data_IF_388535730471
#
_entry.id   IF_388535730471
#
_cell.length_a   1.000
_cell.length_b   1.000
_cell.length_c   1.000
_cell.angle_alpha   90.00
_cell.angle_beta   90.00
_cell.angle_gamma   90.00
#
_symmetry.space_group_name_H-M   'P 1'
#
loop_
_entity.id
_entity.type
_entity.pdbx_description
1 polymer ?
#
# COMPACT_ATOMS: atom_id res chain seq x y z
N UNK A 1 9.16 5.96 -32.05
CA UNK A 1 9.51 4.84 -31.91
C UNK A 1 10.47 4.45 -31.90
N UNK A 2 11.11 3.54 -30.65
CA UNK A 2 12.88 3.37 -30.82
C UNK A 2 12.62 2.03 -31.44
N UNK A 3 13.75 1.51 -32.82
CA UNK A 3 13.86 0.38 -33.30
C UNK A 3 14.86 -0.62 -32.12
N UNK A 4 15.51 0.18 -31.43
CA UNK A 4 15.88 -0.72 -30.59
C UNK A 4 15.63 -1.64 -29.51
N UNK A 5 14.45 -0.90 -29.01
CA UNK A 5 12.86 -1.52 -28.34
C UNK A 5 12.23 -2.68 -28.99
N UNK A 6 11.99 -1.85 -30.44
CA UNK A 6 11.29 -3.22 -31.23
C UNK A 6 11.66 -4.26 -31.64
N UNK A 7 13.28 -4.80 -31.54
CA UNK A 7 14.30 -5.68 -31.71
C UNK A 7 14.90 -6.17 -30.66
N UNK A 8 14.62 -5.54 -29.88
CA UNK A 8 15.89 -5.95 -28.71
C UNK A 8 16.86 -6.25 -28.77
N UNK A 9 17.38 -5.41 -29.93
CA UNK A 9 18.84 -5.03 -30.33
C UNK A 9 19.20 -3.87 -30.43
N UNK A 10 20.95 -3.55 -30.41
CA UNK A 10 21.06 -2.22 -30.60
C UNK A 10 20.91 -1.54 -32.01
N UNK A 11 20.70 -0.73 -31.99
CA UNK A 11 20.30 0.43 -33.14
C UNK A 11 21.12 1.71 -33.37
N UNK A 12 21.88 1.68 -34.45
CA UNK A 12 21.78 0.99 -35.62
C UNK A 12 22.70 -0.25 -35.36
N UNK A 13 22.38 -1.05 -36.19
CA UNK A 13 23.33 -2.71 -36.60
C UNK A 13 24.31 -1.82 -36.99
N UNK A 14 25.11 -3.46 -36.68
CA UNK A 14 27.14 -2.89 -37.05
C UNK A 14 27.28 -3.00 -38.69
N UNK A 15 26.33 -3.87 -39.34
CA UNK A 15 26.25 -3.53 -41.08
C UNK A 15 26.11 -2.64 -41.74
N UNK A 16 27.25 -1.99 -42.58
CA UNK A 16 26.93 -0.69 -42.45
C UNK A 16 26.34 -0.52 -43.65
N UNK A 17 25.22 -1.09 -43.85
CA UNK A 17 23.45 -0.67 -44.48
C UNK A 17 23.01 0.48 -43.85
N UNK A 18 22.71 1.32 -44.22
CA UNK A 18 21.54 2.67 -44.23
C UNK A 18 20.13 2.13 -43.68
N UNK A 19 20.31 1.75 -42.46
CA UNK A 19 18.63 1.18 -41.41
C UNK A 19 17.97 2.79 -41.32
N UNK A 20 17.28 2.48 -40.66
CA UNK A 20 15.51 2.97 -40.45
C UNK A 20 16.37 3.75 -39.44
N UNK A 21 15.33 5.09 -39.72
CA UNK A 21 16.02 6.33 -38.42
C UNK A 21 15.02 6.48 -37.69
N UNK A 22 15.52 6.44 -36.26
CA UNK A 22 14.21 6.19 -34.83
C UNK A 22 13.75 7.66 -35.09
N UNK A 23 12.32 7.63 -34.54
CA UNK A 23 11.68 8.88 -34.66
C UNK A 23 12.20 9.91 -33.69
N UNK A 24 12.60 9.38 -32.88
CA UNK A 24 13.09 10.12 -31.38
C UNK A 24 14.17 10.79 -31.59
N UNK A 25 15.22 10.55 -32.59
CA UNK A 25 16.27 11.12 -32.87
C UNK A 25 16.29 12.23 -33.66
N UNK A 26 16.86 13.48 -33.40
CA UNK A 26 16.99 15.23 -34.24
C UNK A 26 17.69 14.44 -35.60
N UNK A 27 17.80 14.65 -36.40
CA UNK A 27 18.21 14.44 -37.98
C UNK A 27 19.49 15.01 -37.84
N UNK A 28 19.41 15.45 -37.29
CA UNK A 28 21.31 15.99 -37.03
C UNK A 28 22.24 15.41 -36.69
N UNK A 29 21.63 14.36 -35.49
CA UNK A 29 22.06 13.36 -34.29
C UNK A 29 22.38 11.84 -34.82
N UNK A 30 21.36 11.63 -36.01
CA UNK A 30 20.87 9.97 -36.81
C UNK A 30 22.34 9.54 -36.93
N UNK A 31 23.76 9.59 -37.92
CA UNK A 31 24.81 9.57 -37.80
C UNK A 31 25.40 8.82 -36.78
N UNK A 32 25.24 9.87 -35.45
CA UNK A 32 26.13 9.44 -34.41
C UNK A 32 25.42 8.99 -32.96
N UNK A 33 24.45 8.37 -33.28
CA UNK A 33 23.23 7.94 -31.98
C UNK A 33 24.07 6.26 -31.94
N UNK A 34 23.94 6.00 -30.88
CA UNK A 34 23.74 4.47 -30.73
C UNK A 34 22.53 4.25 -29.40
N UNK A 35 21.44 3.56 -29.76
CA UNK A 35 20.73 2.86 -29.28
C UNK A 35 20.99 1.31 -28.30
N UNK A 36 20.82 1.49 -27.11
CA UNK A 36 20.87 0.10 -26.59
C UNK A 36 20.06 -0.45 -25.59
N UNK A 37 19.52 -1.36 -26.05
CA UNK A 37 18.18 -1.81 -25.17
C UNK A 37 18.70 -2.03 -23.87
N UNK A 38 17.60 -2.42 -22.92
CA UNK A 38 18.11 -3.11 -21.46
C UNK A 38 17.21 -4.10 -21.52
N UNK A 39 17.97 -4.92 -21.59
CA UNK A 39 16.48 -6.62 -21.58
C UNK A 39 16.90 -7.13 -20.47
N UNK A 40 16.04 -7.62 -19.91
CA UNK A 40 15.97 -8.43 -18.40
C UNK A 40 14.61 -9.86 -19.32
N UNK A 41 14.97 -10.77 -18.77
CA UNK A 41 14.14 -11.80 -18.73
C UNK A 41 13.43 -11.90 -19.54
N UNK A 42 14.09 -11.56 -21.09
CA UNK A 42 13.30 -11.61 -22.33
C UNK A 42 12.51 -10.26 -22.78
N UNK A 43 12.37 -9.45 -21.76
CA UNK A 43 11.81 -8.29 -22.15
C UNK A 43 12.35 -6.85 -22.24
N UNK A 44 12.38 -6.12 -23.02
CA UNK A 44 12.63 -4.79 -23.05
C UNK A 44 12.23 -4.13 -21.99
N UNK A 45 13.09 -3.56 -20.93
CA UNK A 45 12.87 -2.52 -19.63
C UNK A 45 13.22 -1.40 -19.46
N UNK A 46 13.98 -1.34 -20.67
CA UNK A 46 14.29 0.34 -20.91
C UNK A 46 15.36 0.87 -22.17
N UNK A 47 15.90 1.47 -22.24
CA UNK A 47 16.51 2.05 -23.52
C UNK A 47 18.03 3.03 -22.97
N UNK A 48 19.35 2.67 -23.00
CA UNK A 48 20.29 3.80 -23.01
C UNK A 48 20.28 4.59 -24.64
N UNK A 49 20.36 5.31 -24.74
CA UNK A 49 20.63 6.30 -25.73
C UNK A 49 21.75 7.12 -25.38
N UNK A 50 22.52 7.07 -26.72
CA UNK A 50 24.05 7.61 -26.63
C UNK A 50 23.93 8.47 -27.82
N UNK A 51 24.26 9.90 -27.99
CA UNK A 51 24.24 10.73 -28.91
C UNK A 51 25.45 11.49 -29.02
N UNK A 52 25.95 12.21 -30.32
CA UNK A 52 27.08 12.37 -30.49
C UNK A 52 28.05 11.44 -30.23
N UNK A 53 28.35 10.27 -30.32
CA UNK A 53 29.46 9.58 -30.01
C UNK A 53 30.59 9.40 -31.38
N UNK A 54 31.72 10.15 -31.63
CA UNK A 54 32.31 9.89 -32.30
C UNK A 54 33.59 8.70 -32.24
N UNK A 55 34.02 8.47 -33.38
CA UNK A 55 34.72 6.87 -33.31
C UNK A 55 35.60 6.72 -32.81
N UNK A 56 36.39 8.51 -32.49
CA UNK A 56 37.80 8.28 -31.20
C UNK A 56 37.27 8.46 -29.81
N UNK A 57 36.23 8.50 -29.48
CA UNK A 57 36.19 8.91 -28.31
C UNK A 57 34.86 7.56 -27.65
N UNK A 58 34.58 6.87 -28.48
CA UNK A 58 33.72 6.12 -28.19
C UNK A 58 33.96 5.11 -27.66
N UNK A 59 32.90 3.95 -26.21
CA UNK A 59 33.32 2.86 -25.81
C UNK A 59 33.31 2.04 -26.82
N UNK A 60 33.86 0.69 -27.19
CA UNK A 60 33.54 -0.17 -27.49
C UNK A 60 31.99 -0.50 -27.58
N UNK A 61 31.49 -0.71 -28.51
CA UNK A 61 30.04 -1.26 -28.78
C UNK A 61 29.44 -2.55 -27.73
N UNK A 62 30.63 -3.46 -27.24
CA UNK A 62 30.55 -4.60 -26.72
C UNK A 62 30.64 -4.30 -25.70
N UNK A 63 31.59 -3.14 -25.10
CA UNK A 63 31.32 -2.70 -23.71
C UNK A 63 30.17 -2.15 -23.25
N UNK A 64 29.43 -1.34 -24.24
CA UNK A 64 27.88 -0.37 -23.91
C UNK A 64 26.68 -1.61 -23.99
N UNK A 65 27.12 -2.51 -24.75
CA UNK A 65 26.39 -3.69 -24.60
C UNK A 65 26.11 -4.31 -23.78
N UNK A 66 27.28 -4.82 -22.78
CA UNK A 66 27.02 -5.17 -21.64
C UNK A 66 27.53 -4.43 -19.79
N UNK A 67 27.40 -3.33 -20.57
CA UNK A 67 27.10 -2.21 -19.34
C UNK A 67 25.24 -2.36 -19.57
N UNK A 68 24.49 -2.42 -20.45
CA UNK A 68 23.34 -2.66 -20.67
C UNK A 68 22.70 -3.82 -19.96
N UNK A 69 23.30 -4.73 -20.29
CA UNK A 69 23.08 -5.80 -19.79
C UNK A 69 23.00 -5.87 -17.96
N UNK A 70 23.83 -5.57 -17.74
CA UNK A 70 24.20 -5.28 -16.21
C UNK A 70 23.04 -4.56 -15.47
N UNK A 71 22.85 -3.80 -16.23
CA UNK A 71 22.03 -2.35 -15.85
C UNK A 71 20.55 -2.68 -15.81
N UNK A 72 20.00 -3.61 -17.38
CA UNK A 72 18.92 -4.31 -16.95
C UNK A 72 18.52 -5.30 -16.19
N UNK A 73 19.24 -6.35 -15.74
CA UNK A 73 19.36 -7.19 -14.31
C UNK A 73 19.37 -6.29 -13.17
N UNK A 74 20.10 -5.47 -13.00
CA UNK A 74 20.14 -4.22 -11.80
C UNK A 74 18.54 -3.88 -11.66
N UNK A 75 18.17 -3.37 -12.76
CA UNK A 75 17.00 -2.23 -12.62
C UNK A 75 15.85 -3.88 -12.47
N UNK A 76 15.92 -5.25 -13.09
CA UNK A 76 14.86 -6.15 -13.13
C UNK A 76 14.83 -6.62 -12.07
N UNK A 77 16.04 -7.15 -10.99
CA UNK A 77 16.28 -7.40 -10.09
C UNK A 77 15.46 -6.41 -8.86
N UNK A 78 15.89 -5.08 -8.63
CA UNK A 78 14.98 -3.88 -7.84
C UNK A 78 13.63 -3.93 -7.92
N UNK A 79 13.01 -4.09 -9.22
CA UNK A 79 11.82 -4.28 -9.52
C UNK A 79 10.96 -5.31 -9.24
N UNK A 80 11.84 -6.31 -9.02
CA UNK A 80 11.48 -7.83 -8.25
C UNK A 80 11.08 -7.62 -6.84
N UNK A 81 12.43 -6.98 -6.27
CA UNK A 81 12.30 -6.70 -4.95
C UNK A 81 11.40 -5.89 -4.54
N UNK A 82 11.32 -4.58 -4.91
CA UNK A 82 9.67 -3.93 -4.65
C UNK A 82 8.82 -4.12 -4.80
N UNK A 83 7.83 -4.87 -5.75
CA UNK A 83 7.32 -5.71 -6.14
C UNK A 83 6.72 -6.98 -4.89
N UNK A 84 8.15 -7.56 -4.60
CA UNK A 84 7.82 -8.25 -2.93
C UNK A 84 7.45 -7.94 -2.02
N UNK A 85 8.68 -6.68 -1.59
CA UNK A 85 8.10 -5.76 -0.75
C UNK A 85 6.27 -4.89 -0.49
N UNK A 86 6.28 -4.71 -1.82
CA UNK A 86 4.85 -4.33 -1.69
C UNK A 86 3.62 -5.46 -1.71
N UNK A 87 4.20 -6.53 -1.83
CA UNK A 87 3.37 -7.57 -1.52
C UNK A 87 3.59 -8.41 -0.32
N UNK A 88 4.73 -7.94 0.47
CA UNK A 88 4.81 -8.35 1.97
C UNK A 88 3.92 -7.09 3.08
N UNK A 89 3.81 -5.63 2.74
CA UNK A 89 3.38 -4.66 3.36
C UNK A 89 2.19 -4.86 3.40
N UNK A 90 1.31 -4.48 1.92
CA UNK A 90 -0.01 -4.36 1.64
C UNK A 90 -0.74 -5.70 1.77
N UNK A 91 -2.16 -5.66 2.36
CA UNK A 91 -3.09 -6.70 2.03
C UNK A 91 -3.59 -6.41 0.42
N UNK A 92 -3.86 -8.00 0.03
CA UNK A 92 -4.56 -7.64 -1.64
C UNK A 92 -5.50 -7.49 -2.17
N UNK A 93 -6.40 -8.22 -0.65
CA UNK A 93 -7.93 -7.95 -0.83
C UNK A 93 -8.47 -6.28 -1.03
N UNK A 94 -7.61 -5.54 0.33
CA UNK A 94 -8.19 -4.13 0.95
C UNK A 94 -7.18 -3.31 0.01
N UNK A 95 -5.79 -3.49 0.00
CA UNK A 95 -4.59 -2.51 -0.59
C UNK A 95 -4.61 -1.54 0.58
N UNK A 96 -4.73 -2.13 2.23
CA UNK A 96 -4.27 -1.18 3.13
C UNK A 96 -3.12 -1.90 3.29
N UNK A 97 -2.06 -1.61 4.58
CA UNK A 97 -1.26 -1.96 5.05
C UNK A 97 -1.64 -3.06 6.01
N UNK A 98 -0.67 -4.18 5.47
CA UNK A 98 -0.92 -5.20 6.31
C UNK A 98 -0.43 -5.74 7.48
N UNK A 99 -0.96 -6.28 8.57
CA UNK A 99 -0.15 -6.60 9.89
C UNK A 99 1.22 -6.65 10.13
N UNK A 100 1.98 -7.21 9.26
CA UNK A 100 3.58 -6.64 9.31
C UNK A 100 4.33 -5.61 9.13
N UNK A 101 3.51 -4.96 8.24
CA UNK A 101 3.71 -3.24 8.31
C UNK A 101 3.45 -2.96 9.50
N UNK A 102 2.75 -3.14 10.58
CA UNK A 102 1.89 -2.65 11.42
C UNK A 102 3.18 -2.32 13.00
N UNK A 103 3.91 -3.31 12.98
CA UNK A 103 4.98 -3.64 14.16
C UNK A 103 5.95 -2.24 14.08
N UNK A 104 6.16 -2.16 12.62
CA UNK A 104 7.13 -1.14 12.03
C UNK A 104 6.95 0.09 12.51
N UNK A 105 5.47 0.72 12.33
CA UNK A 105 4.88 2.16 12.43
C UNK A 105 4.74 2.09 13.42
N UNK A 106 4.09 0.97 14.18
CA UNK A 106 3.62 1.51 15.66
C UNK A 106 5.01 1.55 16.39
N UNK A 107 6.29 1.09 15.83
CA UNK A 107 7.67 1.49 17.06
C UNK A 107 8.09 2.88 16.54
N UNK A 108 7.95 3.19 15.17
CA UNK A 108 8.21 4.37 14.82
C UNK A 108 7.70 5.35 15.59
N UNK A 109 6.08 5.24 15.65
CA UNK A 109 5.00 6.90 15.84
C UNK A 109 5.33 6.43 17.14
N UNK A 110 5.41 5.91 18.14
CA UNK A 110 5.69 5.57 19.72
C UNK A 110 6.66 6.59 19.61
N UNK A 111 7.83 6.12 18.90
CA UNK A 111 8.97 6.50 19.30
C UNK A 111 9.21 7.96 19.17
N UNK A 112 8.64 8.67 17.94
CA UNK A 112 8.35 10.17 17.68
C UNK A 112 7.35 10.86 18.76
N UNK A 113 6.03 10.32 18.80
CA UNK A 113 5.73 10.41 20.34
C UNK A 113 6.28 10.79 21.22
N UNK A 114 7.26 10.20 22.12
CA UNK A 114 8.06 10.05 23.44
C UNK A 114 8.88 11.42 22.83
N UNK A 115 9.44 11.26 21.48
CA UNK A 115 10.13 12.27 21.61
C UNK A 115 9.46 14.35 21.71
N UNK A 116 8.35 13.84 20.56
CA UNK A 116 7.73 15.25 20.38
C UNK A 116 6.57 15.79 21.77
N UNK A 117 6.54 14.73 22.62
CA UNK A 117 5.06 14.33 23.59
C UNK A 117 3.92 14.85 22.57
N UNK A 118 3.60 14.45 21.66
CA UNK A 118 2.73 14.49 20.79
C UNK A 118 1.83 13.15 21.17
N UNK A 119 0.48 12.60 21.22
CA UNK A 119 -0.58 11.28 21.66
C UNK A 119 -0.32 10.37 20.00
N UNK A 120 -0.68 9.83 20.28
CA UNK A 120 -0.90 8.71 19.48
C UNK A 120 -1.89 7.75 20.05
N UNK A 121 -2.99 7.37 18.80
CA UNK A 121 -4.22 6.97 19.12
C UNK A 121 -4.36 5.71 18.18
N UNK A 122 -4.27 4.62 18.59
CA UNK A 122 -5.14 3.15 18.23
C UNK A 122 -6.49 2.85 18.24
N UNK A 123 -6.91 2.35 17.00
CA UNK A 123 -8.16 2.19 17.03
C UNK A 123 -8.41 0.54 16.64
N UNK A 124 -9.12 -0.42 17.41
CA UNK A 124 -9.35 -1.06 16.98
C UNK A 124 -10.39 -1.99 16.63
N UNK A 125 -10.87 -2.02 14.97
CA UNK A 125 -11.96 -2.61 14.54
C UNK A 125 -12.08 -3.98 13.85
N UNK A 126 -13.21 -4.29 14.12
CA UNK A 126 -14.44 -5.18 14.21
C UNK A 126 -15.58 -5.57 13.09
N UNK A 127 -15.98 -6.36 12.41
CA UNK A 127 -16.76 -5.86 11.40
C UNK A 127 -17.57 -7.26 12.23
N UNK A 128 -19.06 -6.21 12.73
CA UNK A 128 -20.06 -7.44 13.55
C UNK A 128 -20.76 -8.14 13.04
N UNK A 129 -21.01 -9.39 13.04
CA UNK A 129 -21.57 -10.65 12.61
C UNK A 129 -21.05 -11.25 11.45
N UNK A 130 -19.87 -10.97 11.18
CA UNK A 130 -19.00 -11.48 9.70
C UNK A 130 -19.47 -12.32 9.44
N UNK A 131 -18.99 -13.78 10.41
CA UNK A 131 -19.44 -14.96 9.82
C UNK A 131 -20.67 -15.09 9.79
N UNK A 132 -21.48 -14.80 10.18
CA UNK A 132 -22.91 -15.06 9.26
C UNK A 132 -23.49 -14.38 7.38
N UNK A 133 -22.32 -13.06 7.89
CA UNK A 133 -22.56 -12.75 6.54
C UNK A 133 -21.76 -13.65 5.18
N UNK A 134 -20.82 -14.57 5.71
CA UNK A 134 -20.44 -15.50 4.89
C UNK A 134 -21.53 -16.64 5.01
N UNK A 135 -21.89 -16.88 5.85
CA UNK A 135 -22.68 -18.35 6.27
C UNK A 135 -23.51 -17.76 5.61
N UNK A 136 -24.25 -16.50 5.04
CA UNK A 136 -25.53 -16.94 4.27
C UNK A 136 -25.58 -16.47 2.75
N UNK A 137 -24.47 -15.64 2.41
CA UNK A 137 -24.56 -14.70 0.99
C UNK A 137 -22.92 -15.96 0.63
N UNK A 138 -22.07 -16.51 1.00
CA UNK A 138 -21.11 -16.88 0.55
C UNK A 138 -19.77 -16.01 0.71
N UNK A 139 -18.36 -16.67 0.87
CA UNK A 139 -17.02 -15.70 1.23
C UNK A 139 -17.10 -14.43 0.03
N UNK A 140 -17.48 -14.62 -1.36
CA UNK A 140 -16.98 -13.33 -2.07
C UNK A 140 -18.13 -12.26 -1.71
N UNK A 141 -19.03 -12.33 -1.14
CA UNK A 141 -20.07 -11.54 -0.71
C UNK A 141 -19.21 -11.01 0.38
N UNK A 142 -18.34 -11.79 1.60
CA UNK A 142 -17.82 -11.29 2.74
C UNK A 142 -16.52 -10.37 2.20
N UNK A 143 -15.63 -10.95 1.05
CA UNK A 143 -14.77 -10.09 0.50
C UNK A 143 -15.48 -8.78 0.22
N UNK A 144 -16.54 -8.38 -0.65
CA UNK A 144 -16.87 -7.15 -0.81
C UNK A 144 -17.39 -6.35 0.32
N UNK A 145 -18.07 -6.65 1.13
CA UNK A 145 -17.93 -6.25 2.16
C UNK A 145 -16.24 -5.92 3.14
N UNK A 146 -15.61 -6.58 3.09
CA UNK A 146 -14.52 -6.02 3.87
C UNK A 146 -14.04 -4.99 2.71
N UNK A 147 -13.83 -5.46 1.68
CA UNK A 147 -13.77 -4.31 1.00
C UNK A 147 -13.78 -2.61 0.62
N UNK A 148 -15.40 -2.75 1.04
CA UNK A 148 -16.33 -1.56 1.43
C UNK A 148 -15.66 -1.00 2.80
N UNK A 149 -15.94 -1.88 3.07
CA UNK A 149 -15.56 -1.46 5.05
C UNK A 149 -13.82 -0.67 4.89
N UNK A 150 -12.97 -1.03 4.39
CA UNK A 150 -11.66 -0.74 3.99
C UNK A 150 -11.48 0.74 3.28
N UNK A 151 -12.26 0.81 2.09
CA UNK A 151 -12.79 2.07 1.63
C UNK A 151 -13.30 2.84 2.17
N UNK A 152 -14.40 2.75 3.08
CA UNK A 152 -14.76 3.77 4.32
C UNK A 152 -13.34 3.95 5.45
N UNK A 153 -12.70 3.00 5.96
CA UNK A 153 -11.81 3.64 6.51
C UNK A 153 -10.42 4.30 5.77
N UNK A 154 -9.94 3.74 4.81
CA UNK A 154 -8.94 4.92 4.28
C UNK A 154 -9.81 5.59 3.78
N UNK A 155 -10.65 6.41 3.22
CA UNK A 155 -11.11 7.78 3.28
C UNK A 155 -11.46 8.53 4.39
N UNK A 156 -11.75 7.63 5.83
CA UNK A 156 -12.30 8.58 7.06
C UNK A 156 -10.51 9.06 7.58
N UNK A 157 -10.04 8.08 7.46
CA UNK A 157 -8.46 8.12 8.32
C UNK A 157 -7.78 9.43 7.37
N UNK A 158 -7.65 9.17 5.72
CA UNK A 158 -6.88 10.17 5.15
C UNK A 158 -5.69 10.06 5.09
N UNK A 159 -4.83 11.33 5.41
CA UNK A 159 -3.60 11.64 5.21
C UNK A 159 -3.08 11.70 7.17
N UNK A 160 -4.37 11.49 8.27
CA UNK A 160 -4.22 12.19 9.41
C UNK A 160 -3.83 10.65 9.73
N UNK A 161 -3.31 9.33 9.28
CA UNK A 161 -3.42 8.69 10.20
C UNK A 161 -2.89 7.28 8.80
N UNK A 162 -3.02 6.21 9.71
CA UNK A 162 -2.47 4.79 9.13
C UNK A 162 -3.17 3.72 9.34
N UNK A 163 -3.79 3.03 8.08
CA UNK A 163 -5.04 2.55 8.60
C UNK A 163 -4.76 1.20 8.33
N UNK A 164 -4.72 -0.23 8.79
CA UNK A 164 -4.26 -1.47 8.33
C UNK A 164 -5.16 -2.61 8.51
N UNK A 165 -5.14 -3.79 7.69
CA UNK A 165 -5.94 -4.88 7.79
C UNK A 165 -4.92 -5.91 8.68
N UNK A 166 -5.60 -5.81 9.60
CA UNK A 166 -5.49 -6.41 10.90
C UNK A 166 -5.43 -8.14 11.17
N UNK A 167 -6.42 -8.31 10.82
CA UNK A 167 -6.74 -9.87 10.63
C UNK A 167 -8.06 -10.32 8.99
N UNK A 168 -8.54 -11.25 9.52
CA UNK A 168 -9.63 -11.79 8.26
C UNK A 168 -10.94 -10.07 8.19
N UNK A 169 -11.70 -10.14 9.20
CA UNK A 169 -12.26 -8.97 9.50
C UNK A 169 -12.16 -7.81 10.33
N UNK A 170 -10.52 -7.84 10.86
CA UNK A 170 -10.50 -6.85 11.85
C UNK A 170 -9.51 -5.91 10.98
N UNK A 171 -9.54 -4.45 11.84
CA UNK A 171 -8.62 -3.43 11.07
C UNK A 171 -8.49 -2.51 11.82
N UNK A 172 -7.28 -2.24 12.03
CA UNK A 172 -6.30 -1.13 12.88
C UNK A 172 -6.04 0.43 12.09
N UNK A 173 -5.92 1.16 12.96
CA UNK A 173 -5.90 2.39 12.33
C UNK A 173 -4.88 2.98 13.62
N UNK A 174 -4.02 3.63 13.35
CA UNK A 174 -2.79 4.78 13.60
C UNK A 174 -2.91 5.82 13.69
N UNK A 175 -3.32 6.57 14.55
CA UNK A 175 -3.68 8.18 14.56
C UNK A 175 -2.79 8.92 15.21
N UNK A 176 -1.39 9.05 14.78
CA UNK A 176 0.07 10.16 15.00
C UNK A 176 -0.58 11.66 15.37
N UNK A 177 -0.07 11.90 16.57
CA UNK A 177 -0.63 13.47 16.93
C UNK A 177 -2.33 13.72 17.37
N UNK A 178 -3.00 12.62 17.20
CA UNK A 178 -4.61 12.59 17.48
C UNK A 178 -5.03 12.25 19.14
N UNK A 179 -5.30 12.60 19.98
CA UNK A 179 -5.70 12.38 21.57
C UNK A 179 -7.03 11.44 21.17
N UNK A 180 -7.33 11.65 22.51
CA UNK A 180 -9.04 10.43 22.34
C UNK A 180 -9.81 11.03 21.92
N UNK A 181 -10.05 12.29 21.86
CA UNK A 181 -11.48 13.29 21.00
C UNK A 181 -11.28 12.99 19.82
N UNK A 182 -9.78 13.14 19.61
CA UNK A 182 -9.77 12.66 18.09
C UNK A 182 -10.01 12.03 17.41
N UNK A 183 -9.58 10.99 18.30
CA UNK A 183 -9.92 9.33 17.86
C UNK A 183 -10.89 9.30 17.92
N UNK A 184 -12.01 9.29 19.23
CA UNK A 184 -13.14 8.53 18.59
C UNK A 184 -13.97 9.54 17.94
N UNK A 185 -13.72 10.78 17.26
CA UNK A 185 -14.53 11.71 16.62
C UNK A 185 -14.15 10.67 15.48
N UNK A 186 -12.62 10.32 14.21
CA UNK A 186 -12.43 9.43 13.33
C UNK A 186 -13.47 7.93 13.70
N UNK A 187 -13.76 7.39 15.08
CA UNK A 187 -14.38 6.20 15.01
C UNK A 187 -15.54 6.43 14.74
N UNK A 188 -16.40 7.43 15.55
CA UNK A 188 -17.54 7.77 15.15
C UNK A 188 -18.19 8.03 13.40
N UNK A 189 -17.24 8.86 12.54
CA UNK A 189 -16.84 8.58 11.32
C UNK A 189 -17.52 7.59 10.64
N UNK A 190 -16.08 6.57 11.19
CA UNK A 190 -16.16 5.42 10.21
C UNK A 190 -17.43 4.64 10.60
N UNK A 191 -18.16 4.26 11.82
CA UNK A 191 -19.10 3.79 12.10
C UNK A 191 -20.58 4.05 11.23
N UNK A 192 -20.08 5.32 11.26
CA UNK A 192 -21.59 6.41 10.81
C UNK A 192 -21.30 5.50 9.47
N UNK A 193 -20.53 5.98 8.32
CA UNK A 193 -20.04 6.00 6.90
C UNK A 193 -20.12 4.25 6.65
N UNK A 194 -20.10 3.22 7.60
CA UNK A 194 -20.06 1.85 7.63
C UNK A 194 -21.59 1.31 7.67
N UNK A 195 -21.81 1.90 8.50
CA UNK A 195 -23.59 1.82 8.56
C UNK A 195 -24.58 2.27 7.28
N UNK A 196 -24.12 3.26 6.74
CA UNK A 196 -24.52 3.29 5.30
C UNK A 196 -24.49 2.78 4.43
N UNK A 197 -23.81 1.73 4.47
CA UNK A 197 -23.29 1.25 3.13
C UNK A 197 -24.68 0.59 2.89
N UNK A 198 -24.99 0.82 1.44
CA UNK A 198 -26.25 0.00 0.75
C UNK A 198 -24.91 -1.18 -0.05
N UNK A 199 -24.87 -2.17 0.62
CA UNK A 199 -24.14 -3.09 -0.03
C UNK A 199 -25.08 -4.38 -0.78
N UNK A 200 -24.99 -4.45 -2.00
CA UNK A 200 -25.98 -5.63 -2.59
C UNK A 200 -24.61 -6.56 -3.79
N UNK A 201 -25.23 -7.85 -3.06
CA UNK A 201 -24.09 -8.87 -3.92
C UNK A 201 -25.11 -9.77 -4.70
N UNK A 202 -24.66 -9.82 -6.27
CA UNK A 202 -26.08 -10.23 -7.48
C UNK A 202 -27.31 -9.53 -7.51
N UNK A 203 -28.16 -10.01 -7.14
CA UNK A 203 -29.46 -9.19 -6.68
C UNK A 203 -30.27 -9.38 -5.22
N UNK A 204 -29.13 -9.20 -4.23
CA UNK A 204 -29.42 -9.83 -3.33
C UNK A 204 -29.06 -8.61 -2.44
N UNK A 205 -29.74 -7.59 -1.32
CA UNK A 205 -29.32 -6.99 -0.87
C UNK A 205 -28.65 -7.55 0.94
N UNK A 206 -26.91 -6.76 1.20
CA UNK A 206 -26.74 -7.81 2.42
C UNK A 206 -27.30 -7.45 3.30
N UNK A 207 -28.12 -6.46 3.37
CA UNK A 207 -28.60 -5.36 4.74
C UNK A 207 -27.71 -4.75 5.36
N UNK A 208 -27.98 -4.20 6.37
CA UNK A 208 -26.73 -3.15 7.08
C UNK A 208 -25.57 -3.74 7.79
N UNK A 209 -24.14 -3.21 7.54
CA UNK A 209 -23.03 -3.86 7.90
C UNK A 209 -22.99 -2.72 8.92
N UNK A 210 -22.25 -3.26 10.41
CA UNK A 210 -21.79 -2.66 11.69
C UNK A 210 -20.57 -3.09 11.96
N UNK A 211 -19.88 -1.90 12.88
CA UNK A 211 -18.82 -1.96 13.73
C UNK A 211 -18.66 -1.81 14.85
N UNK A 212 -17.51 -2.82 15.53
CA UNK A 212 -17.17 -2.26 17.39
C UNK A 212 -15.91 -2.25 16.79
N UNK A 213 -15.57 -0.73 17.90
CA UNK A 213 -14.60 -0.22 17.61
C UNK A 213 -13.97 0.55 19.04
N UNK A 214 -12.72 -0.62 19.21
CA UNK A 214 -11.70 -0.13 20.89
C UNK A 214 -10.65 1.22 20.39
N UNK A 215 -10.66 1.87 20.79
CA UNK A 215 -9.56 3.36 21.26
C UNK A 215 -8.79 3.08 22.62
N UNK A 216 -7.92 3.55 22.19
CA UNK A 216 -6.61 3.50 23.46
C UNK A 216 -5.71 4.62 22.80
N UNK A 217 -5.21 5.40 23.17
CA UNK A 217 -4.31 6.96 23.49
C UNK A 217 -3.19 6.28 24.36
N UNK A 218 -1.64 6.57 23.71
CA UNK A 218 -0.62 7.22 24.11
C UNK A 218 -0.39 8.40 24.60
N UNK A 219 -0.46 8.83 25.60
CA UNK A 219 0.24 8.36 26.56
C UNK A 219 -1.13 8.14 27.70
N UNK A 220 -2.03 8.61 27.46
CA UNK A 220 -2.91 9.18 28.45
C UNK A 220 -3.48 7.39 29.02
N UNK A 221 -4.10 6.69 28.16
CA UNK A 221 -4.80 5.00 28.81
C UNK A 221 -3.29 3.95 28.63
N UNK A 222 -2.39 4.27 27.89
CA UNK A 222 -1.94 3.27 28.03
C UNK A 222 0.16 4.07 27.92
N UNK A 223 1.22 2.83 28.00
CA UNK A 223 2.66 2.80 27.88
C UNK A 223 2.43 2.49 26.92
N UNK A 224 3.95 2.65 25.87
CA UNK A 224 3.92 2.72 24.54
C UNK A 224 3.97 1.11 24.00
N UNK A 225 4.01 0.33 25.09
CA UNK A 225 4.64 -1.29 24.99
C UNK A 225 2.83 -2.03 24.69
N UNK A 226 2.07 -1.24 25.78
CA UNK A 226 0.52 -1.96 25.50
C UNK A 226 -0.63 -1.00 25.32
N UNK A 227 0.16 -0.32 23.88
CA UNK A 227 -1.78 0.20 23.34
C UNK A 227 -2.22 -0.38 22.39
N UNK A 228 -1.68 -1.29 21.74
CA UNK A 228 -2.47 -2.36 20.87
C UNK A 228 -3.37 -3.12 22.03
N UNK A 229 -2.59 -3.34 22.73
CA UNK A 229 -3.80 -4.32 23.91
C UNK A 229 -4.91 -3.26 24.58
N UNK A 230 -4.48 -2.57 25.20
CA UNK A 230 -5.33 -1.57 25.17
C UNK A 230 -6.82 -1.47 24.36
N UNK A 231 -6.09 -1.49 23.17
CA UNK A 231 -7.61 -0.96 21.83
C UNK A 231 -8.50 -2.32 22.05
N UNK A 232 -7.59 -3.42 21.86
CA UNK A 232 -8.22 -4.68 22.11
C UNK A 232 -8.95 -5.22 23.27
N UNK A 233 -8.67 -4.71 24.35
CA UNK A 233 -9.54 -4.56 25.33
C UNK A 233 -10.83 -4.37 25.52
N UNK A 234 -10.68 -2.66 24.78
CA UNK A 234 -11.77 -1.87 24.59
C UNK A 234 -12.47 -1.96 23.36
N UNK A 235 -12.22 -3.08 22.57
CA UNK A 235 -13.05 -3.66 21.24
C UNK A 235 -13.68 -5.21 22.18
N UNK A 236 -12.77 -5.13 22.84
CA UNK A 236 -13.61 -6.75 23.27
C UNK A 236 -14.90 -6.14 24.29
N UNK A 237 -15.00 -5.02 24.71
CA UNK A 237 -15.78 -4.59 25.60
C UNK A 237 -16.57 -4.05 25.20
N UNK A 238 -16.36 -3.37 23.46
CA UNK A 238 -17.69 -2.95 22.84
C UNK A 238 -18.39 -4.07 22.55
N UNK A 239 -17.88 -5.31 22.51
CA UNK A 239 -18.42 -6.41 21.34
C UNK A 239 -19.49 -7.04 22.83
N UNK A 240 -18.82 -7.10 24.23
CA UNK A 240 -19.68 -7.44 25.17
C UNK A 240 -20.49 -6.61 25.38
N UNK A 241 -20.55 -5.28 25.69
CA UNK A 241 -21.69 -4.56 25.31
C UNK A 241 -23.16 -4.70 24.69
N UNK A 242 -22.88 -5.64 23.64
CA UNK A 242 -24.25 -5.50 22.72
C UNK A 242 -23.66 -5.03 20.99
N UNK A 243 -21.71 -5.03 20.94
CA UNK A 243 -21.82 -4.53 19.02
C UNK A 243 -22.35 -3.47 18.92
N UNK A 244 -21.92 -2.65 17.74
CA UNK A 244 -22.11 -1.60 17.28
C UNK A 244 -22.02 -0.79 17.97
N UNK A 245 -20.73 -0.21 18.51
CA UNK A 245 -20.51 0.62 19.50
C UNK A 245 -18.91 1.09 19.81
N UNK A 246 -18.35 1.88 20.39
CA UNK A 246 -17.28 2.53 20.44
C UNK A 246 -16.83 2.65 22.03
N UNK A 247 -15.84 1.98 22.00
CA UNK A 247 -15.88 2.22 23.47
C UNK A 247 -14.17 2.41 23.81
N UNK A 248 -13.90 3.63 23.98
CA UNK A 248 -12.46 3.97 24.66
C UNK A 248 -12.24 3.48 26.13
N UNK A 249 -10.88 2.67 26.16
CA UNK A 249 -10.26 2.50 26.81
C UNK A 249 -10.31 3.45 27.80
N UNK A 250 -10.23 4.49 28.36
CA UNK A 250 -10.27 5.58 29.87
C UNK A 250 -11.62 5.47 30.11
N UNK A 251 -12.78 4.84 29.09
CA UNK A 251 -14.10 4.58 29.73
C UNK A 251 -13.72 3.75 30.75
N UNK A 252 -13.12 2.68 30.58
CA UNK A 252 -12.71 1.74 31.46
C UNK A 252 -12.72 1.40 32.55
N UNK A 253 -11.18 2.43 32.55
CA UNK A 253 -11.33 2.91 33.91
C UNK A 253 -11.68 3.76 34.97
N UNK A 254 -12.66 4.21 34.62
CA UNK A 254 -13.67 4.89 35.26
C UNK A 254 -14.40 4.47 35.61
N UNK A 255 -14.79 3.08 35.67
CA UNK A 255 -15.90 1.98 36.12
C UNK A 255 -15.30 1.64 37.26
#
# INVERSE_FOLDING_TARGET
QCWAVRRGQSHPPVTGEPDITCYHLPDACADHSLCVPLIAQGETIGLLSFQNVTRERAPSRAYLELMAEALGLALANQRLRDALLEKALFDPLTNLRNRHHLDDALRTQLGQAQHTGQPVSCLMIDIDHFKAINDKFGHDAGDLVIKSVATVVQRAVGDKGMPFRYGGEEFLILLPGADDAAAFACASEIQTNVRSLALRYELTEIGTVDVSIGIASYPQHAQSDNLLRAADVALYRAKELGRSRIVSFGMLEAE
#
